data_IF_781772605661
#
_entry.id   IF_781772605661
#
_cell.length_a   1.000
_cell.length_b   1.000
_cell.length_c   1.000
_cell.angle_alpha   90.00
_cell.angle_beta   90.00
_cell.angle_gamma   90.00
#
_symmetry.space_group_name_H-M   'P 1'
#
loop_
_entity.id
_entity.type
_entity.pdbx_description
1 polymer ?
#
# COMPACT_ATOMS: atom_id res chain seq x y z
N UNK A 1 6.84 37.12 -0.92
CA UNK A 1 6.89 36.51 0.22
C UNK A 1 7.58 35.11 0.24
N UNK A 2 8.79 34.77 0.92
CA UNK A 2 9.13 33.26 1.20
C UNK A 2 7.89 32.51 0.80
N UNK A 3 7.97 31.23 0.49
CA UNK A 3 6.92 29.70 -0.15
C UNK A 3 6.64 29.74 1.49
N UNK A 4 5.73 29.04 1.70
CA UNK A 4 5.90 28.30 3.55
C UNK A 4 6.44 27.03 3.68
N UNK A 5 7.15 26.75 4.59
CA UNK A 5 7.11 25.48 4.75
C UNK A 5 6.50 24.97 6.02
N UNK A 6 6.86 23.86 6.19
CA UNK A 6 6.22 23.07 6.83
C UNK A 6 7.18 22.87 8.19
N UNK A 7 6.18 22.82 9.74
CA UNK A 7 6.69 22.09 10.87
C UNK A 7 7.52 21.03 10.76
N UNK A 8 8.40 21.18 10.55
CA UNK A 8 9.78 19.37 10.94
C UNK A 8 9.47 19.06 12.14
N UNK A 9 9.81 19.93 13.26
CA UNK A 9 9.53 19.40 14.16
C UNK A 9 7.94 18.43 14.94
N UNK A 10 7.16 19.12 14.78
CA UNK A 10 5.63 18.69 14.62
C UNK A 10 5.47 17.39 14.13
N UNK A 11 5.61 17.34 13.07
CA UNK A 11 5.33 16.36 11.53
C UNK A 11 6.27 15.21 12.42
N UNK A 12 7.90 15.10 12.58
CA UNK A 12 8.04 14.45 13.18
C UNK A 12 7.65 14.18 14.70
N UNK A 13 7.34 14.19 15.55
CA UNK A 13 6.71 14.01 16.57
C UNK A 13 5.61 13.35 16.56
N UNK A 14 4.73 13.78 15.58
CA UNK A 14 3.66 13.08 15.42
C UNK A 14 3.82 11.49 14.72
N UNK A 15 4.67 11.46 13.90
CA UNK A 15 5.29 10.08 13.55
C UNK A 15 5.75 9.53 14.65
N UNK A 16 6.38 10.07 15.22
CA UNK A 16 6.85 9.01 16.27
C UNK A 16 5.80 8.91 17.27
N UNK A 17 5.09 9.77 17.51
CA UNK A 17 3.68 9.39 18.67
C UNK A 17 2.79 8.56 18.17
N UNK A 18 1.93 8.96 16.25
CA UNK A 18 1.48 7.96 16.04
C UNK A 18 2.14 5.80 16.05
N UNK A 19 3.26 6.22 16.00
CA UNK A 19 4.71 4.94 16.22
C UNK A 19 4.41 4.54 17.10
N UNK A 20 4.26 5.53 18.39
CA UNK A 20 3.60 4.20 19.94
C UNK A 20 2.48 3.41 19.60
N UNK A 21 1.33 3.71 19.09
CA UNK A 21 0.40 2.88 19.21
C UNK A 21 0.82 1.79 18.09
N UNK A 22 0.58 0.44 18.92
CA UNK A 22 1.09 -0.73 17.97
C UNK A 22 2.51 -1.10 17.89
N UNK A 23 3.35 -0.29 18.86
CA UNK A 23 5.10 -0.63 18.66
C UNK A 23 5.53 -1.79 19.34
N UNK A 24 6.28 -2.35 17.89
CA UNK A 24 7.22 -3.75 18.81
C UNK A 24 8.69 -3.32 18.99
N UNK A 25 8.73 -4.34 19.89
CA UNK A 25 10.34 -4.27 21.33
C UNK A 25 11.62 -4.05 19.97
N UNK A 26 11.61 -3.97 18.88
CA UNK A 26 12.64 -3.76 17.45
C UNK A 26 12.70 -2.61 16.93
N UNK A 27 10.87 -1.95 17.26
CA UNK A 27 11.22 -0.27 16.56
C UNK A 27 10.23 -0.35 15.61
N UNK A 28 9.50 -1.42 15.03
CA UNK A 28 8.60 -1.63 13.97
C UNK A 28 7.51 -1.01 14.95
N UNK A 29 6.36 -1.26 13.99
CA UNK A 29 4.95 -1.28 14.38
C UNK A 29 3.84 -2.66 13.92
N UNK A 30 2.85 -2.76 14.64
CA UNK A 30 1.81 -4.03 14.37
C UNK A 30 0.63 -3.12 14.46
N UNK A 31 0.31 -2.56 13.53
CA UNK A 31 -1.37 -1.70 13.85
C UNK A 31 -2.25 -2.57 12.05
N UNK A 32 -2.72 -3.49 12.58
CA UNK A 32 -3.69 -3.73 11.22
C UNK A 32 -4.40 -3.50 11.52
N UNK A 33 -4.88 -3.21 9.92
CA UNK A 33 -6.48 -2.87 10.04
C UNK A 33 -7.32 -3.17 10.52
N UNK A 34 -8.84 -2.04 11.63
CA UNK A 34 -9.82 -2.81 11.78
C UNK A 34 -9.24 -3.33 13.13
N UNK A 35 -7.98 -3.62 13.96
CA UNK A 35 -7.51 -4.04 14.94
C UNK A 35 -8.06 -2.66 16.10
N UNK A 36 -7.60 -2.76 17.36
CA UNK A 36 -7.78 -1.67 18.47
C UNK A 36 -6.41 -1.18 18.20
N UNK A 37 -5.37 -1.42 18.01
CA UNK A 37 -4.17 -0.41 17.83
C UNK A 37 -4.35 0.11 16.34
N UNK A 38 -5.33 0.03 15.27
CA UNK A 38 -6.11 0.93 14.24
C UNK A 38 -7.06 1.92 15.13
N UNK A 39 -7.92 1.31 15.58
CA UNK A 39 -8.72 1.96 16.08
C UNK A 39 -8.46 2.86 17.10
N UNK A 40 -6.98 3.00 17.70
CA UNK A 40 -6.71 3.74 18.62
C UNK A 40 -5.76 5.22 17.99
N UNK A 41 -4.86 4.50 16.80
CA UNK A 41 -4.42 5.41 15.71
C UNK A 41 -5.24 6.22 14.75
N UNK A 42 -6.65 6.05 14.63
CA UNK A 42 -7.60 6.78 13.60
C UNK A 42 -8.22 7.41 14.94
N UNK A 43 -8.33 6.93 16.15
CA UNK A 43 -8.95 8.14 16.91
C UNK A 43 -7.94 9.60 17.28
N UNK A 44 -6.58 9.01 17.60
CA UNK A 44 -5.35 10.04 17.79
C UNK A 44 -5.45 10.75 16.16
N UNK A 45 -5.51 10.38 15.04
CA UNK A 45 -5.40 11.18 13.47
C UNK A 45 -6.76 12.47 13.83
N UNK A 46 -7.85 11.44 14.14
CA UNK A 46 -9.47 11.86 14.32
C UNK A 46 -9.12 13.30 15.56
N UNK A 47 -8.30 13.16 16.40
CA UNK A 47 -8.02 14.42 17.60
C UNK A 47 -6.89 15.60 17.08
N UNK A 48 -6.54 15.06 16.25
CA UNK A 48 -5.21 16.34 15.88
C UNK A 48 -5.57 16.87 14.48
N UNK A 49 -6.71 16.06 13.64
CA UNK A 49 -7.69 16.75 12.72
C UNK A 49 -8.61 18.00 13.21
N UNK A 50 -9.43 17.65 14.62
CA UNK A 50 -10.29 18.09 15.61
C UNK A 50 -9.29 19.39 15.88
N UNK A 51 -7.91 19.43 16.31
CA UNK A 51 -7.52 20.65 17.29
C UNK A 51 -6.92 21.22 16.07
N UNK A 52 -7.20 21.06 14.75
CA UNK A 52 -6.64 21.98 13.91
C UNK A 52 -7.86 21.98 12.83
N UNK A 53 -9.09 22.21 13.88
CA UNK A 53 -10.53 22.70 13.13
C UNK A 53 -10.88 22.18 11.89
N UNK A 54 -11.15 21.39 11.58
CA UNK A 54 -10.95 20.57 10.16
C UNK A 54 -12.60 19.94 10.62
N UNK A 55 -13.22 19.69 9.66
CA UNK A 55 -14.48 19.38 9.30
C UNK A 55 -14.13 17.78 9.03
N UNK A 56 -14.24 16.19 10.05
CA UNK A 56 -13.99 14.89 9.86
C UNK A 56 -15.26 14.32 9.42
N UNK A 57 -15.20 13.81 8.16
CA UNK A 57 -16.32 12.52 8.15
C UNK A 57 -15.54 11.21 7.88
N UNK A 58 -16.46 10.29 8.10
CA UNK A 58 -15.92 8.90 7.48
C UNK A 58 -16.81 8.30 7.33
N UNK A 59 -16.69 7.27 6.13
CA UNK A 59 -17.70 6.59 5.10
C UNK A 59 -17.80 5.16 5.55
N UNK A 60 -18.57 4.19 5.18
CA UNK A 60 -19.34 3.07 5.10
C UNK A 60 -18.25 2.12 5.57
N UNK A 61 -17.05 2.62 4.61
CA UNK A 61 -15.84 1.14 4.76
C UNK A 61 -15.07 1.63 5.57
N UNK A 62 -15.58 2.94 6.51
CA UNK A 62 -13.65 3.38 6.89
C UNK A 62 -12.99 4.17 6.84
N UNK A 63 -12.72 5.01 5.84
CA UNK A 63 -11.81 5.88 5.29
C UNK A 63 -12.70 7.32 5.85
N UNK A 64 -11.18 8.18 6.24
CA UNK A 64 -11.65 8.98 6.81
C UNK A 64 -11.22 10.12 6.16
N UNK A 65 -11.94 11.63 6.19
CA UNK A 65 -11.82 12.00 5.38
C UNK A 65 -12.12 13.63 6.57
N UNK A 66 -10.42 14.74 6.62
CA UNK A 66 -10.46 15.72 7.36
C UNK A 66 -10.37 16.86 6.54
N UNK A 67 -11.15 18.26 6.07
CA UNK A 67 -11.67 18.88 5.38
C UNK A 67 -11.10 20.41 5.93
N UNK A 68 -10.31 20.79 5.38
CA UNK A 68 -10.01 22.21 4.96
C UNK A 68 -10.80 23.52 4.38
N UNK A 69 -11.44 24.24 4.71
CA UNK A 69 -12.69 24.63 3.69
C UNK A 69 -11.56 26.00 2.80
N UNK A 70 -12.18 26.16 1.52
CA UNK A 70 -11.53 27.07 0.22
C UNK A 70 -12.53 28.08 0.35
N UNK A 71 -11.83 29.15 -0.49
CA UNK A 71 -12.68 30.48 -0.43
C UNK A 71 -14.14 30.00 -1.44
N UNK A 72 -13.77 29.52 -2.69
CA UNK A 72 -14.82 29.13 -3.11
C UNK A 72 -15.35 27.60 -3.09
N UNK A 73 -16.44 27.02 -2.19
CA UNK A 73 -17.03 26.54 -2.00
C UNK A 73 -17.60 25.28 -3.37
N UNK A 74 -17.82 25.89 -4.58
CA UNK A 74 -18.50 25.36 -5.98
C UNK A 74 -17.28 24.72 -6.43
N UNK A 75 -15.95 24.60 -5.99
CA UNK A 75 -14.81 24.00 -6.86
C UNK A 75 -14.60 22.54 -5.95
N UNK A 76 -14.07 21.64 -7.18
CA UNK A 76 -13.84 20.02 -6.23
C UNK A 76 -12.71 20.11 -5.48
N UNK A 77 -12.62 19.68 -4.45
CA UNK A 77 -11.54 19.74 -3.32
C UNK A 77 -10.21 18.88 -4.15
N UNK A 78 -9.28 19.43 -3.33
CA UNK A 78 -8.09 18.82 -3.78
C UNK A 78 -7.88 17.61 -2.67
N UNK A 79 -7.46 16.58 -2.48
CA UNK A 79 -6.78 15.46 -1.87
C UNK A 79 -5.88 14.87 -1.39
N UNK A 80 -5.48 14.98 -0.39
CA UNK A 80 -3.88 14.09 -0.15
C UNK A 80 -4.15 13.56 0.87
N UNK A 81 -3.52 11.98 1.39
CA UNK A 81 -3.13 11.66 2.37
C UNK A 81 -2.58 10.12 1.73
N UNK A 82 -2.99 8.86 2.67
CA UNK A 82 -2.75 7.44 2.19
C UNK A 82 -3.33 6.64 3.38
N UNK A 83 -2.64 5.82 4.24
CA UNK A 83 -3.22 5.12 5.38
C UNK A 83 -2.35 4.66 6.16
N UNK A 84 -3.01 4.33 7.46
CA UNK A 84 -2.87 4.42 8.53
C UNK A 84 -2.22 3.46 9.06
N UNK A 85 -2.73 1.73 8.43
CA UNK A 85 -2.80 1.02 8.77
C UNK A 85 -1.15 0.11 8.20
N UNK A 86 -1.04 -0.59 9.00
CA UNK A 86 0.59 -1.55 8.88
C UNK A 86 0.05 -2.66 8.42
N UNK A 87 1.93 -3.08 8.13
CA UNK A 87 2.24 -4.60 8.18
C UNK A 87 2.09 -5.10 9.48
N UNK A 88 2.32 -6.64 9.78
CA UNK A 88 2.52 -7.19 10.87
C UNK A 88 3.63 -8.27 10.69
N UNK A 89 5.11 -7.81 11.63
CA UNK A 89 6.17 -6.67 11.71
C UNK A 89 5.88 -5.50 10.59
N UNK A 90 5.51 -4.59 10.77
CA UNK A 90 5.41 -3.33 10.09
C UNK A 90 6.44 -2.29 10.10
N UNK A 91 6.61 -1.09 9.71
CA UNK A 91 7.20 0.11 9.65
C UNK A 91 6.49 1.14 10.29
N UNK A 92 6.99 2.66 10.20
CA UNK A 92 6.35 3.45 10.74
C UNK A 92 5.90 4.61 9.78
N UNK A 93 6.46 4.48 8.38
CA UNK A 93 6.37 5.67 7.88
C UNK A 93 5.78 5.32 6.55
N UNK A 94 5.44 3.84 6.53
CA UNK A 94 4.92 3.05 5.67
C UNK A 94 2.88 3.82 5.67
N UNK A 95 2.41 4.51 4.55
CA UNK A 95 1.33 5.16 5.08
C UNK A 95 1.19 6.29 5.52
N UNK A 96 1.88 5.80 7.03
CA UNK A 96 1.79 7.45 8.42
C UNK A 96 2.13 8.43 7.17
N UNK A 97 3.70 8.43 6.98
CA UNK A 97 3.84 9.86 6.14
C UNK A 97 3.21 10.46 5.78
N UNK A 98 2.44 9.69 4.53
CA UNK A 98 1.21 10.37 3.40
C UNK A 98 0.43 10.86 4.41
N UNK A 99 -0.17 10.45 5.13
CA UNK A 99 -1.57 11.26 6.33
C UNK A 99 -1.08 12.30 7.22
N UNK A 100 -0.09 11.67 7.75
CA UNK A 100 0.58 13.14 8.48
C UNK A 100 1.24 14.51 7.60
N UNK A 101 1.97 14.07 6.60
CA UNK A 101 2.31 15.10 6.07
C UNK A 101 0.98 16.00 5.37
N UNK A 102 0.17 15.42 4.66
CA UNK A 102 -1.03 15.99 4.50
C UNK A 102 -2.27 16.78 5.78
N UNK A 103 -1.86 16.18 6.44
CA UNK A 103 -2.06 16.85 7.91
C UNK A 103 -1.47 18.02 8.31
N UNK A 104 0.04 18.30 8.02
CA UNK A 104 0.89 19.50 8.13
C UNK A 104 0.80 20.19 7.39
N UNK A 105 0.55 19.91 5.87
CA UNK A 105 -0.04 20.91 5.07
C UNK A 105 -0.83 21.52 5.55
N UNK A 106 -2.31 21.49 5.84
CA UNK A 106 -3.01 22.02 6.39
C UNK A 106 -2.97 22.82 7.55
N UNK A 107 -1.98 22.28 8.43
CA UNK A 107 -1.59 23.65 9.62
C UNK A 107 -0.92 24.15 9.27
N UNK A 108 -0.11 23.85 8.08
CA UNK A 108 0.97 25.07 7.91
C UNK A 108 0.18 25.79 6.75
N UNK A 109 -0.75 25.81 6.09
CA UNK A 109 -1.15 26.59 5.47
C UNK A 109 -2.65 27.56 6.79
N UNK A 110 -2.84 27.34 7.29
CA UNK A 110 -3.35 28.00 8.41
C UNK A 110 -3.03 29.09 9.39
N UNK A 111 -1.81 28.37 9.97
CA UNK A 111 -0.47 29.18 10.68
C UNK A 111 -0.31 30.59 9.60
N UNK A 112 0.05 30.59 8.10
CA UNK A 112 0.45 31.01 7.53
C UNK A 112 -0.75 32.07 6.84
N UNK A 113 -1.47 31.83 7.34
CA UNK A 113 -2.78 32.34 6.77
C UNK A 113 -3.28 32.79 5.49
N UNK A 114 -2.82 31.53 4.69
CA UNK A 114 -3.33 31.32 3.24
C UNK A 114 -4.45 30.22 3.01
N UNK A 115 -5.23 31.55 2.65
CA UNK A 115 -6.72 30.92 2.24
C UNK A 115 -6.22 30.31 0.46
N UNK A 116 -7.03 29.20 0.58
CA UNK A 116 -6.91 28.40 -1.07
C UNK A 116 -8.39 28.84 -1.36
N UNK A 117 -8.04 28.72 -3.16
CA UNK A 117 -9.56 28.73 -3.75
C UNK A 117 -10.26 27.29 -3.76
N UNK A 118 -9.74 26.34 -3.75
CA UNK A 118 -10.40 24.90 -2.94
C UNK A 118 -10.28 24.60 -1.56
N UNK A 119 -11.22 23.87 -1.49
CA UNK A 119 -10.57 23.17 -0.14
C UNK A 119 -10.16 21.70 -0.24
N UNK A 120 -9.24 21.78 0.41
CA UNK A 120 -7.94 20.44 0.86
C UNK A 120 -8.78 19.79 1.60
N UNK A 121 -9.04 17.83 1.06
CA UNK A 121 -9.16 16.95 2.29
C UNK A 121 -7.79 16.31 2.11
N UNK A 122 -7.54 16.34 3.48
CA UNK A 122 -6.69 14.90 4.32
C UNK A 122 -7.67 13.57 4.17
N UNK A 123 -7.09 12.30 3.62
CA UNK A 123 -7.60 11.19 4.02
C UNK A 123 -6.76 10.30 4.38
N UNK A 124 -7.35 9.15 5.06
CA UNK A 124 -6.66 8.28 5.64
C UNK A 124 -7.62 6.84 5.12
N UNK A 125 -7.10 5.94 4.01
CA UNK A 125 -7.70 4.86 3.39
C UNK A 125 -7.86 3.66 4.14
N UNK A 126 -8.78 2.96 4.04
CA UNK A 126 -9.15 2.09 4.61
C UNK A 126 -8.32 0.55 4.54
N UNK A 127 -7.43 -0.82 5.31
CA UNK A 127 -6.55 -1.21 4.82
C UNK A 127 -5.92 -1.39 3.36
N UNK A 128 -5.51 -0.37 3.50
CA UNK A 128 -4.51 0.09 2.27
C UNK A 128 -3.86 -1.83 1.93
N UNK A 129 -3.10 -2.08 3.28
CA UNK A 129 -1.41 -2.93 3.11
C UNK A 129 -2.79 -4.35 3.35
N UNK A 130 -3.58 -4.72 3.43
CA UNK A 130 -4.61 -6.37 3.11
C UNK A 130 -4.00 -6.96 3.74
N UNK A 131 -3.16 -6.69 4.71
CA UNK A 131 -2.60 -7.33 5.99
C UNK A 131 -2.97 -8.55 6.64
N UNK A 132 -4.40 -7.45 7.13
CA UNK A 132 -5.10 -8.75 7.87
C UNK A 132 -6.23 -9.30 7.36
N UNK A 133 -6.83 -8.65 6.02
CA UNK A 133 -8.15 -8.90 4.76
C UNK A 133 -7.50 -8.37 3.43
N UNK A 134 -7.43 -9.05 2.96
CA UNK A 134 -6.94 -9.44 1.32
C UNK A 134 -8.09 -9.14 0.85
N UNK A 135 -8.20 -8.71 -0.49
CA UNK A 135 -6.83 -7.85 -0.81
C UNK A 135 -6.22 -6.54 -0.42
N UNK A 136 -5.25 -6.11 -0.50
CA UNK A 136 -5.29 -4.77 0.18
C UNK A 136 -5.77 -3.51 -0.90
N UNK A 137 -5.70 -2.39 -0.71
CA UNK A 137 -6.25 -1.13 -0.96
C UNK A 137 -7.31 -0.85 -1.03
N UNK A 138 -7.98 -1.32 -0.19
CA UNK A 138 -9.49 -2.32 0.13
C UNK A 138 -10.15 -0.36 0.02
N UNK A 139 -9.77 0.26 1.12
CA UNK A 139 -10.61 1.80 1.31
C UNK A 139 -10.52 2.16 0.48
N UNK A 140 -10.02 2.43 -0.94
CA UNK A 140 -9.36 3.28 -2.41
C UNK A 140 -10.40 2.80 -3.22
N UNK A 141 -10.19 1.31 -3.18
CA UNK A 141 -11.09 0.56 -4.11
C UNK A 141 -12.73 0.70 -3.94
N UNK A 142 -12.85 0.34 -2.87
CA UNK A 142 -14.82 1.09 -2.64
C UNK A 142 -15.33 2.45 -2.95
N UNK A 143 -13.95 3.31 -2.68
CA UNK A 143 -14.34 4.54 -3.20
C UNK A 143 -14.15 4.77 -3.83
N UNK A 144 -13.73 4.37 -5.23
CA UNK A 144 -13.76 4.23 -6.81
C UNK A 144 -14.63 3.41 -7.03
N UNK A 145 -14.82 2.34 -6.89
CA UNK A 145 -15.91 1.71 -7.59
C UNK A 145 -15.77 0.55 -8.39
N UNK A 146 -14.55 0.46 -7.59
CA UNK A 146 -13.77 -0.57 -8.43
C UNK A 146 -14.38 -2.21 -7.35
N UNK A 147 -14.19 -2.48 -6.52
CA UNK A 147 -15.09 -3.11 -5.39
C UNK A 147 -16.27 -2.74 -4.66
N UNK A 148 -17.41 -3.51 -4.51
CA UNK A 148 -18.33 -3.44 -4.05
C UNK A 148 -18.55 -3.18 -2.75
N UNK A 149 -19.27 -2.23 -1.90
CA UNK A 149 -19.43 -2.20 -0.94
C UNK A 149 -19.39 -3.49 0.39
N UNK A 150 -20.50 -4.02 -0.46
CA UNK A 150 -21.18 -5.55 0.19
C UNK A 150 -19.81 -6.42 0.65
N UNK A 151 -19.45 -6.31 -0.39
CA UNK A 151 -18.40 -7.92 -1.45
C UNK A 151 -17.10 -7.93 -0.15
N UNK A 152 -16.97 -5.84 -0.32
CA UNK A 152 -15.89 -5.48 0.99
C UNK A 152 -16.06 -5.94 2.55
N UNK A 153 -17.04 -5.88 2.97
CA UNK A 153 -17.36 -5.79 4.05
C UNK A 153 -17.71 -7.60 4.32
N UNK A 154 -18.05 -8.05 3.62
CA UNK A 154 -17.99 -9.81 3.63
C UNK A 154 -16.60 -10.24 3.83
N UNK A 155 -15.37 -9.47 3.27
CA UNK A 155 -14.14 -10.02 3.27
C UNK A 155 -13.74 -10.44 4.68
N UNK A 156 -13.03 -12.03 5.18
CA UNK A 156 -13.20 -11.88 6.85
C UNK A 156 -11.56 -12.18 6.78
N UNK A 157 -10.72 -12.00 8.01
CA UNK A 157 -9.59 -12.69 8.27
C UNK A 157 -9.76 -13.58 8.60
N UNK A 158 -8.25 -14.75 8.85
CA UNK A 158 -8.09 -15.85 8.84
C UNK A 158 -9.18 -16.44 10.33
N UNK A 159 -9.48 -15.35 11.38
CA UNK A 159 -10.25 -16.28 12.48
C UNK A 159 -11.57 -16.15 12.20
N UNK A 160 -11.88 -15.64 10.94
CA UNK A 160 -13.58 -15.49 10.52
C UNK A 160 -14.06 -14.10 10.75
N UNK A 161 -13.32 -12.76 11.28
CA UNK A 161 -13.73 -11.80 11.84
C UNK A 161 -14.04 -10.93 9.87
N UNK A 162 -15.20 -10.59 10.21
CA UNK A 162 -15.61 -9.64 8.63
C UNK A 162 -15.24 -8.01 8.61
N UNK A 163 -14.55 -7.91 7.93
CA UNK A 163 -14.48 -6.35 7.74
C UNK A 163 -15.67 -5.00 8.19
N UNK A 164 -16.91 -5.73 8.04
CA UNK A 164 -18.14 -5.22 8.04
C UNK A 164 -18.42 -5.24 9.52
N UNK A 165 -18.21 -6.21 10.33
CA UNK A 165 -18.06 -6.41 11.95
C UNK A 165 -17.55 -6.00 12.49
N UNK A 166 -15.67 -5.85 11.91
CA UNK A 166 -14.43 -5.08 12.88
C UNK A 166 -14.77 -3.36 12.45
N UNK A 167 -15.14 -2.90 11.76
CA UNK A 167 -15.90 -1.51 11.58
C UNK A 167 -16.78 -1.38 12.58
N UNK A 168 -17.95 -2.27 12.77
CA UNK A 168 -18.80 -1.62 13.92
C UNK A 168 -17.95 -2.07 15.09
N UNK A 169 -17.75 -2.98 15.23
CA UNK A 169 -16.85 -3.49 16.46
C UNK A 169 -16.12 -1.87 17.04
N UNK A 170 -14.85 -1.51 16.20
CA UNK A 170 -14.20 -0.74 16.70
C UNK A 170 -14.70 0.99 16.19
N UNK A 171 -16.41 1.14 15.43
CA UNK A 171 -16.72 1.97 15.93
C UNK A 171 -16.57 3.23 14.41
N UNK A 172 -15.87 2.64 13.41
CA UNK A 172 -15.45 3.35 12.34
C UNK A 172 -16.55 2.77 10.60
N UNK A 173 -17.66 2.16 11.16
CA UNK A 173 -18.22 1.88 9.84
C UNK A 173 -19.31 3.39 10.15
N UNK A 174 -18.88 4.36 9.31
CA UNK A 174 -19.57 6.16 9.15
C UNK A 174 -20.70 5.82 8.31
N UNK A 175 -21.57 7.04 7.99
CA UNK A 175 -22.59 7.75 7.53
C UNK A 175 -22.39 8.02 6.29
N UNK A 176 -21.12 8.92 6.13
CA UNK A 176 -20.81 9.34 4.78
C UNK A 176 -20.76 8.45 3.37
N UNK A 177 -21.10 8.97 2.68
CA UNK A 177 -21.76 8.26 1.08
C UNK A 177 -20.19 7.54 1.39
N UNK A 178 -19.82 6.27 0.30
CA UNK A 178 -18.71 5.88 -0.23
C UNK A 178 -18.67 6.29 -1.79
N UNK A 179 -17.52 7.00 -2.15
CA UNK A 179 -17.54 7.32 -3.50
C UNK A 179 -18.20 8.52 -3.85
N UNK A 180 -18.49 9.17 -4.86
CA UNK A 180 -19.51 9.84 -5.48
C UNK A 180 -18.86 11.22 -4.99
N UNK A 181 -17.91 11.66 -4.74
CA UNK A 181 -17.46 12.76 -4.59
C UNK A 181 -16.45 13.34 -5.46
N UNK A 182 -16.57 15.15 -5.66
CA UNK A 182 -16.34 14.92 -6.75
C UNK A 182 -14.48 15.35 -5.94
N UNK A 183 -13.59 15.01 -7.13
CA UNK A 183 -12.11 15.28 -6.92
C UNK A 183 -11.20 16.01 -8.21
N UNK A 184 -10.81 17.33 -7.30
CA UNK A 184 -9.55 17.92 -8.46
C UNK A 184 -8.53 16.99 -8.96
N UNK A 185 -7.94 16.80 -7.32
CA UNK A 185 -6.86 16.16 -7.58
C UNK A 185 -6.51 14.89 -6.84
N UNK A 186 -5.54 14.26 -6.33
CA UNK A 186 -5.09 13.58 -5.58
C UNK A 186 -3.51 13.36 -5.64
N UNK A 187 -2.73 13.39 -4.12
CA UNK A 187 -1.55 13.41 -4.01
C UNK A 187 -1.10 12.67 -3.21
N UNK A 188 -0.37 11.92 -3.29
CA UNK A 188 0.08 10.83 -1.83
C UNK A 188 1.82 10.95 -1.96
N UNK A 189 2.17 11.20 -0.46
CA UNK A 189 3.42 11.13 -0.46
C UNK A 189 3.84 10.11 0.57
N UNK A 190 5.13 9.22 -0.08
CA UNK A 190 4.82 7.94 0.31
C UNK A 190 6.76 7.66 0.59
N UNK A 191 7.26 6.98 1.50
CA UNK A 191 8.47 6.44 1.23
C UNK A 191 8.63 5.65 0.26
N UNK A 192 9.82 5.20 -0.41
CA UNK A 192 10.02 4.61 -1.66
C UNK A 192 9.99 2.65 -1.64
N UNK A 193 9.80 2.41 -0.22
CA UNK A 193 9.95 1.05 -0.66
C UNK A 193 10.59 -0.06 -1.70
N UNK A 194 12.16 0.92 -1.62
CA UNK A 194 13.24 0.37 -2.86
C UNK A 194 14.60 0.98 -2.12
N UNK A 195 15.51 0.72 -2.80
CA UNK A 195 16.66 1.34 -2.19
C UNK A 195 17.49 3.12 -3.71
N UNK A 196 16.31 3.11 -4.47
CA UNK A 196 17.22 3.42 -6.10
C UNK A 196 17.05 4.89 -5.31
N UNK A 197 16.85 6.04 -4.65
CA UNK A 197 16.67 7.12 -4.12
C UNK A 197 17.87 7.48 -3.35
N UNK A 198 17.84 6.64 -2.54
CA UNK A 198 19.05 6.48 -1.56
C UNK A 198 20.53 6.09 -2.19
N UNK A 199 20.53 5.00 -3.18
CA UNK A 199 21.86 4.49 -3.97
C UNK A 199 21.73 5.92 -5.05
N UNK A 200 20.96 6.48 -5.40
CA UNK A 200 21.36 7.78 -6.42
C UNK A 200 21.91 9.00 -5.48
N UNK A 201 21.60 8.81 -4.08
CA UNK A 201 21.47 10.05 -3.41
C UNK A 201 20.45 11.33 -3.83
N UNK A 202 19.50 11.38 -4.51
CA UNK A 202 18.35 12.23 -4.68
C UNK A 202 16.90 11.87 -3.61
N UNK A 203 16.76 13.06 -3.40
CA UNK A 203 15.59 13.29 -2.19
C UNK A 203 14.24 12.71 -2.57
N UNK A 204 14.08 13.13 -3.58
CA UNK A 204 12.66 13.04 -3.74
C UNK A 204 12.47 12.50 -5.33
N UNK A 205 11.41 11.03 -5.20
CA UNK A 205 11.29 10.78 -6.91
C UNK A 205 9.55 11.23 -7.04
N UNK A 206 9.55 11.82 -8.13
CA UNK A 206 8.34 12.14 -9.15
C UNK A 206 7.98 10.63 -9.65
N UNK A 207 6.58 10.25 -8.95
CA UNK A 207 6.57 8.60 -10.18
C UNK A 207 6.02 9.06 -11.37
N UNK A 208 6.12 8.61 -12.29
CA UNK A 208 5.39 8.18 -13.92
C UNK A 208 4.36 7.45 -13.87
N UNK A 209 4.91 6.58 -13.57
CA UNK A 209 4.00 5.01 -13.34
C UNK A 209 4.29 3.90 -12.65
N UNK A 210 3.58 2.69 -12.77
CA UNK A 210 3.81 1.86 -12.10
C UNK A 210 5.00 0.36 -12.61
N UNK A 211 5.20 -0.78 -12.47
CA UNK A 211 5.94 -2.05 -12.85
C UNK A 211 4.69 -2.81 -13.24
N UNK A 212 4.57 -3.39 -14.51
CA UNK A 212 3.80 -4.68 -14.81
C UNK A 212 3.63 -5.28 -13.82
N UNK A 213 2.86 -6.34 -13.71
CA UNK A 213 2.62 -6.83 -12.37
C UNK A 213 1.46 -8.22 -12.61
N UNK A 214 2.16 -9.43 -12.20
CA UNK A 214 0.94 -10.93 -12.40
C UNK A 214 1.11 -11.11 -10.71
N UNK A 215 -0.10 -11.54 -10.34
CA UNK A 215 -0.40 -12.18 -9.47
C UNK A 215 -1.01 -13.74 -9.51
N UNK A 216 -0.71 -14.92 -8.93
CA UNK A 216 -1.56 -15.83 -8.56
C UNK A 216 -1.71 -16.85 -7.75
N UNK A 217 -2.88 -17.48 -7.46
CA UNK A 217 -3.07 -18.57 -6.34
C UNK A 217 -3.00 -19.94 -6.87
N UNK A 218 -1.95 -20.66 -6.82
CA UNK A 218 -1.79 -22.33 -7.42
C UNK A 218 -2.37 -22.92 -6.48
N UNK A 219 -3.13 -23.96 -6.57
CA UNK A 219 -3.04 -25.50 -6.25
C UNK A 219 -2.90 -26.34 -6.65
N UNK A 220 -1.93 -27.23 -5.82
CA UNK A 220 -1.31 -28.43 -5.69
C UNK A 220 -2.29 -29.41 -5.20
N UNK A 221 -2.53 -30.63 -5.66
CA UNK A 221 -3.27 -32.00 -5.34
C UNK A 221 -2.52 -33.06 -5.81
N UNK A 222 -3.12 -33.88 -4.58
CA UNK A 222 -2.02 -35.31 -4.51
C UNK A 222 -3.14 -36.00 -3.64
N UNK A 223 -2.01 -37.19 -3.21
CA UNK A 223 -2.92 -38.23 -2.14
C UNK A 223 -2.90 -38.05 -0.85
N UNK A 224 -4.09 -37.97 0.33
CA UNK A 224 -3.85 -38.55 1.93
C UNK A 224 -2.68 -40.24 2.28
N UNK A 225 -2.27 -40.42 2.81
CA UNK A 225 -1.60 -41.21 3.41
C UNK A 225 -0.93 -41.08 4.57
N UNK A 226 -0.51 -41.86 5.20
CA UNK A 226 -0.08 -42.18 6.86
C UNK A 226 1.55 -41.71 6.49
N UNK A 227 2.01 -40.86 7.21
CA UNK A 227 3.71 -40.67 7.07
C UNK A 227 4.18 -41.42 7.28
N UNK A 228 3.77 -42.31 8.07
CA UNK A 228 5.19 -43.61 8.59
C UNK A 228 5.14 -44.84 7.65
N UNK A 229 3.69 -45.14 7.18
CA UNK A 229 3.09 -46.40 6.60
C UNK A 229 2.87 -46.27 5.49
N UNK A 230 2.63 -45.32 4.90
CA UNK A 230 2.98 -45.59 3.10
C UNK A 230 4.28 -44.80 2.71
N UNK A 231 4.73 -46.17 2.19
CA UNK A 231 5.89 -46.34 1.27
C UNK A 231 6.27 -45.23 0.26
N UNK A 232 7.54 -44.26 0.54
CA UNK A 232 8.01 -43.37 -0.25
C UNK A 232 7.66 -42.76 -1.51
N UNK A 233 8.11 -43.98 -2.53
CA UNK A 233 7.87 -43.95 -4.10
C UNK A 233 6.34 -44.27 -4.44
N UNK A 234 5.40 -44.42 -3.44
CA UNK A 234 3.92 -44.27 -4.02
C UNK A 234 3.24 -42.82 -2.92
N UNK A 235 4.03 -42.43 -2.63
CA UNK A 235 3.87 -40.40 -2.23
C UNK A 235 3.21 -39.83 -3.07
N UNK A 236 2.74 -38.95 -3.66
CA UNK A 236 1.56 -37.66 -4.34
C UNK A 236 1.59 -36.48 -2.86
N UNK A 237 2.97 -36.17 -2.18
CA UNK A 237 2.58 -35.26 -1.39
C UNK A 237 2.51 -33.72 -1.86
N UNK A 238 1.24 -33.02 -1.90
CA UNK A 238 1.14 -31.73 -2.14
C UNK A 238 1.77 -30.67 -1.86
N UNK A 239 2.22 -30.73 -0.52
CA UNK A 239 3.11 -29.97 -0.01
C UNK A 239 4.83 -30.07 -0.37
N UNK A 240 5.25 -30.87 -0.67
CA UNK A 240 6.11 -31.46 -1.72
C UNK A 240 6.46 -30.41 -2.65
N UNK A 241 5.13 -30.45 -3.28
CA UNK A 241 5.35 -30.05 -4.90
C UNK A 241 4.98 -28.65 -4.93
N UNK A 242 4.20 -28.35 -3.76
CA UNK A 242 4.06 -26.92 -3.82
C UNK A 242 5.52 -26.26 -3.61
N UNK A 243 6.57 -26.50 -2.24
CA UNK A 243 7.23 -26.13 -2.52
C UNK A 243 8.42 -26.40 -3.50
N UNK A 244 8.75 -27.22 -3.86
CA UNK A 244 9.48 -27.67 -4.90
C UNK A 244 8.93 -26.30 -6.52
N UNK A 245 7.60 -25.91 -6.82
CA UNK A 245 7.19 -24.86 -7.27
C UNK A 245 7.73 -23.66 -7.08
N UNK A 246 7.75 -23.45 -5.90
CA UNK A 246 7.92 -21.98 -4.83
C UNK A 246 9.25 -21.64 -5.02
N UNK A 247 10.36 -22.63 -4.87
CA UNK A 247 11.75 -22.93 -4.92
C UNK A 247 12.02 -22.45 -6.23
N UNK A 248 11.47 -22.47 -7.53
CA UNK A 248 11.61 -22.67 -8.77
C UNK A 248 10.93 -20.85 -9.05
N UNK A 249 10.14 -20.70 -8.47
CA UNK A 249 9.77 -18.96 -8.60
C UNK A 249 10.76 -18.28 -8.00
N UNK A 250 11.64 -18.40 -6.65
CA UNK A 250 12.20 -18.22 -6.25
C UNK A 250 14.10 -17.49 -7.40
N UNK A 251 13.89 -18.77 -7.79
CA UNK A 251 15.39 -18.76 -8.76
C UNK A 251 14.94 -17.80 -10.04
N UNK A 252 13.49 -17.93 -10.34
CA UNK A 252 13.32 -17.10 -11.64
C UNK A 252 13.29 -15.76 -11.15
N UNK A 253 12.81 -15.02 -10.18
CA UNK A 253 12.78 -13.95 -9.53
C UNK A 253 14.23 -13.65 -9.27
N UNK A 254 15.05 -14.41 -9.06
CA UNK A 254 16.94 -13.98 -8.64
C UNK A 254 17.58 -13.78 -10.17
N UNK A 255 16.91 -14.57 -11.06
CA UNK A 255 17.50 -14.54 -11.99
C UNK A 255 17.00 -13.19 -12.78
N UNK A 256 16.12 -12.73 -12.66
CA UNK A 256 15.88 -11.48 -13.20
C UNK A 256 16.20 -10.40 -12.35
N UNK A 257 16.74 -10.24 -11.72
CA UNK A 257 17.38 -9.33 -10.52
C UNK A 257 18.53 -8.52 -11.53
N UNK A 258 18.43 -7.48 -11.27
CA UNK A 258 17.78 -6.39 -10.31
C UNK A 258 16.31 -5.75 -11.17
N UNK A 259 15.82 -6.06 -12.07
CA UNK A 259 14.61 -5.63 -12.98
C UNK A 259 14.01 -5.93 -12.67
N UNK A 260 13.82 -7.70 -12.48
CA UNK A 260 12.44 -7.98 -11.81
C UNK A 260 12.33 -8.88 -10.56
N UNK A 261 11.00 -8.60 -9.86
CA UNK A 261 11.27 -9.83 -8.84
C UNK A 261 9.70 -10.97 -9.12
N UNK A 262 10.05 -11.92 -8.05
CA UNK A 262 8.84 -13.21 -8.23
C UNK A 262 9.55 -13.61 -6.69
N UNK A 263 8.19 -13.72 -6.08
CA UNK A 263 8.04 -14.78 -4.83
C UNK A 263 6.48 -15.01 -4.80
N UNK A 264 6.71 -16.31 -3.95
CA UNK A 264 5.68 -17.05 -2.78
C UNK A 264 5.67 -16.48 -1.48
N UNK A 265 4.30 -16.03 -1.58
CA UNK A 265 4.25 -15.17 0.10
C UNK A 265 3.17 -15.95 0.94
N UNK A 266 2.00 -16.89 0.54
CA UNK A 266 1.32 -17.41 1.86
C UNK A 266 1.39 -18.90 0.93
N UNK A 267 1.51 -19.89 1.77
CA UNK A 267 0.99 -21.60 1.66
C UNK A 267 0.27 -22.00 2.82
N UNK A 268 -1.15 -22.64 2.17
CA UNK A 268 -1.90 -23.61 3.08
C UNK A 268 -1.69 -24.80 2.62
N UNK A 269 -1.24 -25.59 3.57
CA UNK A 269 -1.86 -27.42 3.41
C UNK A 269 -3.00 -27.97 3.77
N UNK A 270 -3.80 -28.82 3.30
CA UNK A 270 -4.73 -29.86 3.68
C UNK A 270 -4.53 -31.35 4.37
N UNK A 271 -4.55 -32.05 5.61
CA UNK A 271 -4.98 -31.39 6.48
C UNK A 271 -4.91 -31.03 7.55
N UNK A 272 -2.91 -30.49 7.11
CA UNK A 272 -2.56 -29.73 8.38
C UNK A 272 -2.31 -30.33 9.69
N UNK A 273 -1.90 -31.58 9.55
CA UNK A 273 -1.75 -32.48 11.05
C UNK A 273 -0.40 -32.95 10.99
N UNK A 274 0.35 -33.84 11.84
CA UNK A 274 1.31 -33.96 12.15
C UNK A 274 1.78 -35.42 11.63
N UNK A 275 0.27 -36.18 11.28
CA UNK A 275 0.41 -37.78 10.46
C UNK A 275 0.27 -37.80 9.34
N UNK A 276 -0.62 -37.14 8.54
CA UNK A 276 -0.99 -37.22 7.20
C UNK A 276 -0.04 -36.49 6.01
N UNK A 277 0.06 -37.11 5.43
CA UNK A 277 0.93 -36.34 3.85
C UNK A 277 -0.39 -35.69 3.45
N UNK A 278 -0.24 -34.41 2.99
CA UNK A 278 -0.83 -33.12 2.72
C UNK A 278 -1.79 -33.88 1.42
N UNK A 279 -2.60 -33.90 0.68
CA UNK A 279 -3.69 -33.95 -0.10
C UNK A 279 -3.55 -32.80 -0.74
N UNK A 280 -3.49 -31.98 -0.26
CA UNK A 280 -3.74 -30.50 -1.03
C UNK A 280 -3.04 -29.08 -0.22
N UNK A 281 -2.60 -28.24 -1.11
CA UNK A 281 -1.56 -27.47 -1.16
C UNK A 281 -2.13 -26.58 -1.69
N UNK A 282 -2.28 -24.86 -1.17
CA UNK A 282 -2.38 -23.55 -2.04
C UNK A 282 -1.51 -23.37 -1.93
N UNK A 283 -1.21 -22.13 -2.85
CA UNK A 283 0.09 -20.83 -2.39
C UNK A 283 -0.28 -19.92 -3.35
N UNK A 284 0.45 -18.58 -2.82
CA UNK A 284 0.00 -17.49 -3.32
C UNK A 284 1.41 -16.94 -4.19
N UNK A 285 1.45 -16.26 -4.89
CA UNK A 285 2.74 -15.91 -6.06
C UNK A 285 2.65 -15.01 -6.59
N UNK A 286 3.61 -13.51 -6.30
CA UNK A 286 3.33 -11.71 -7.40
C UNK A 286 4.71 -12.12 -7.87
N UNK A 287 4.82 -11.33 -9.28
CA UNK A 287 6.04 -11.30 -10.32
C UNK A 287 6.08 -9.88 -10.93
N UNK A 288 6.69 -9.09 -10.63
CA UNK A 288 6.84 -7.33 -11.17
C UNK A 288 8.12 -7.81 -12.10
N UNK A 289 7.90 -6.77 -13.04
CA UNK A 289 9.12 -6.50 -13.79
C UNK A 289 8.66 -4.81 -15.21
N UNK A 290 9.65 -3.96 -15.44
CA UNK A 290 9.22 -2.59 -15.37
C UNK A 290 8.52 -3.38 -17.22
N UNK A 291 9.42 -4.18 -18.01
CA UNK A 291 8.99 -4.13 -19.34
C UNK A 291 7.82 -5.23 -19.57
N UNK A 292 6.85 -5.35 -19.92
CA UNK A 292 6.26 -6.49 -20.31
C UNK A 292 6.70 -7.41 -20.98
N UNK A 293 7.38 -7.79 -21.71
CA UNK A 293 8.33 -8.81 -22.08
C UNK A 293 8.95 -9.50 -21.45
N UNK A 294 9.77 -9.10 -20.25
CA UNK A 294 10.20 -9.57 -19.00
C UNK A 294 9.19 -9.80 -18.26
N UNK A 295 8.14 -9.24 -18.05
CA UNK A 295 6.97 -9.47 -17.22
C UNK A 295 6.80 -11.17 -17.72
N UNK A 296 6.24 -11.37 -19.48
CA UNK A 296 5.76 -12.64 -20.29
C UNK A 296 6.90 -14.05 -19.68
N UNK A 297 7.93 -13.61 -20.25
CA UNK A 297 9.55 -14.17 -20.18
C UNK A 297 9.58 -14.77 -18.39
N UNK A 298 9.11 -14.02 -17.58
CA UNK A 298 9.41 -14.54 -16.32
C UNK A 298 7.69 -15.61 -15.79
N UNK A 299 6.82 -15.17 -16.53
CA UNK A 299 5.14 -16.20 -15.75
C UNK A 299 5.72 -17.76 -17.08
N UNK A 300 6.37 -17.28 -18.34
CA UNK A 300 6.33 -18.04 -18.99
C UNK A 300 7.71 -19.27 -18.93
N UNK A 301 8.29 -19.10 -17.64
CA UNK A 301 8.94 -20.13 -17.06
C UNK A 301 8.74 -20.40 -16.03
N UNK A 302 8.00 -20.03 -14.67
CA UNK A 302 6.99 -20.68 -13.62
C UNK A 302 5.65 -21.33 -14.55
N UNK A 303 5.18 -21.14 -16.34
CA UNK A 303 4.51 -21.78 -16.61
C UNK A 303 5.61 -22.93 -16.81
N UNK A 304 6.86 -23.44 -17.45
CA UNK A 304 7.53 -24.22 -17.72
C UNK A 304 7.84 -25.15 -16.68
N UNK A 305 8.11 -24.31 -15.21
CA UNK A 305 8.65 -25.36 -13.88
C UNK A 305 7.18 -25.94 -13.18
N UNK A 306 6.07 -25.38 -13.33
CA UNK A 306 5.19 -25.86 -12.54
C UNK A 306 4.63 -27.37 -13.70
N UNK A 307 4.67 -27.63 -14.72
CA UNK A 307 4.67 -28.89 -15.55
C UNK A 307 5.94 -29.36 -15.52
N UNK A 308 7.05 -28.98 -15.37
CA UNK A 308 8.35 -29.96 -14.81
C UNK A 308 7.92 -30.38 -13.24
N UNK A 309 7.65 -29.79 -12.50
CA UNK A 309 7.08 -30.22 -11.12
C UNK A 309 6.34 -31.19 -11.06
N UNK A 310 4.95 -30.86 -12.15
CA UNK A 310 3.98 -32.03 -12.09
C UNK A 310 4.27 -33.13 -12.51
N UNK A 311 5.09 -33.19 -13.48
CA UNK A 311 5.66 -34.22 -13.90
C UNK A 311 6.45 -35.40 -13.33
N UNK A 312 7.61 -34.78 -12.82
CA UNK A 312 8.36 -35.36 -11.80
C UNK A 312 7.58 -35.90 -10.25
N UNK A 313 6.90 -35.14 -9.88
CA UNK A 313 6.04 -35.55 -8.99
C UNK A 313 4.96 -36.68 -8.89
N UNK A 314 3.97 -36.41 -9.99
CA UNK A 314 2.79 -37.12 -10.45
C UNK A 314 1.64 -36.20 -9.93
N UNK A 315 2.15 -35.07 -9.79
CA UNK A 315 0.74 -33.67 -9.03
C UNK A 315 -0.37 -33.56 -10.19
N UNK A 316 -0.98 -33.13 -9.68
CA UNK A 316 -1.76 -32.09 -10.54
C UNK A 316 -1.59 -30.72 -10.00
N UNK A 317 -1.78 -29.78 -10.80
CA UNK A 317 -1.49 -27.75 -10.30
C UNK A 317 -2.41 -27.27 -11.04
N UNK A 318 -3.25 -26.48 -10.48
CA UNK A 318 -4.40 -25.76 -11.21
C UNK A 318 -4.42 -24.06 -10.52
N UNK A 319 -3.93 -23.35 -11.41
CA UNK A 319 -4.08 -22.05 -11.23
C UNK A 319 -6.08 -21.70 -10.54
N UNK A 320 -6.15 -21.34 -9.89
CA UNK A 320 -7.41 -20.50 -8.63
C UNK A 320 -7.60 -19.38 -9.48
N UNK A 321 -6.67 -18.85 -9.40
CA UNK A 321 -6.92 -17.09 -9.35
C UNK A 321 -5.72 -16.79 -10.08
N UNK A 322 -6.02 -15.47 -11.08
CA UNK A 322 -4.61 -15.14 -11.66
C UNK A 322 -5.05 -13.61 -12.20
N UNK A 323 -4.33 -12.69 -11.69
CA UNK A 323 -4.56 -11.38 -12.05
C UNK A 323 -2.99 -10.87 -12.91
N UNK A 324 -3.35 -10.17 -13.66
CA UNK A 324 -2.75 -9.36 -14.26
C UNK A 324 -2.61 -8.09 -14.26
N UNK A 325 -2.01 -6.90 -13.79
CA UNK A 325 -2.04 -5.69 -14.07
C UNK A 325 -1.09 -4.97 -14.81
N UNK A 326 -1.38 -4.29 -15.64
CA UNK A 326 -0.45 -3.42 -16.62
C UNK A 326 -0.41 -2.05 -15.96
N UNK A 327 1.09 -1.28 -16.37
CA UNK A 327 1.14 -0.27 -15.56
C UNK A 327 -0.04 0.84 -15.38
N UNK A 328 -0.24 1.74 -14.24
CA UNK A 328 -0.85 2.76 -14.20
C UNK A 328 0.16 3.98 -14.40
N UNK A 329 -0.21 4.67 -14.97
CA UNK A 329 0.57 6.06 -15.58
C UNK A 329 0.33 7.12 -14.42
N UNK A 330 0.74 8.26 -13.87
CA UNK A 330 0.40 9.23 -12.91
C UNK A 330 0.53 10.55 -14.18
N UNK A 331 -0.47 11.66 -13.57
CA UNK A 331 -0.73 12.91 -14.24
C UNK A 331 0.39 13.48 -14.61
N UNK A 332 1.16 13.73 -16.07
CA UNK A 332 2.28 14.08 -16.37
C UNK A 332 1.99 15.53 -15.78
N UNK A 333 1.23 16.49 -15.74
CA UNK A 333 1.09 17.94 -14.99
C UNK A 333 1.41 18.18 -13.33
N UNK A 334 0.25 16.68 -12.87
CA UNK A 334 1.13 16.86 -11.63
C UNK A 334 2.70 15.99 -11.39
N UNK A 335 3.02 15.71 -12.23
CA UNK A 335 4.38 14.78 -11.81
C UNK A 335 5.22 16.14 -12.37
N UNK A 336 5.01 17.13 -13.28
CA UNK A 336 5.67 18.26 -13.54
C UNK A 336 5.39 19.09 -12.28
N UNK A 337 4.60 19.39 -11.50
CA UNK A 337 4.39 19.97 -10.85
C UNK A 337 5.21 19.89 -9.26
N UNK A 338 5.46 18.53 -9.09
CA UNK A 338 6.07 17.82 -8.09
C UNK A 338 7.41 18.14 -7.75
N UNK A 339 7.74 17.58 -9.35
CA UNK A 339 9.53 17.90 -9.51
C UNK A 339 9.60 20.32 -9.69
N UNK A 340 8.97 20.29 -10.09
CA UNK A 340 8.91 21.90 -9.94
C UNK A 340 9.19 22.25 -8.41
N UNK A 341 7.76 21.80 -7.80
CA UNK A 341 8.14 22.08 -5.88
C UNK A 341 9.66 21.66 -5.64
N UNK A 342 10.32 20.79 -5.86
CA UNK A 342 10.73 20.46 -5.52
C UNK A 342 12.52 21.08 -5.42
N UNK A 343 12.61 21.22 -6.75
CA UNK A 343 14.19 21.63 -7.59
C UNK A 343 13.67 23.18 -7.10
N UNK A 344 12.84 24.15 -6.95
CA UNK A 344 12.26 25.45 -6.17
C UNK A 344 12.49 25.66 -4.78
N UNK A 345 12.59 24.27 -3.97
CA UNK A 345 12.94 23.88 -2.62
C UNK A 345 14.52 23.26 -2.78
N UNK A 346 15.46 23.74 -3.88
CA UNK A 346 16.27 23.02 -4.09
C UNK A 346 16.68 21.65 -3.52
N UNK A 347 15.53 20.78 -3.94
CA UNK A 347 15.89 19.65 -3.64
C UNK A 347 15.92 18.48 -4.88
N UNK A 348 17.53 17.77 -5.03
CA UNK A 348 17.44 16.85 -5.84
C UNK A 348 15.94 16.34 -6.31
N UNK A 349 15.61 15.69 -7.50
CA UNK A 349 14.45 15.29 -7.93
C UNK A 349 14.67 14.09 -9.30
N UNK A 350 13.78 13.22 -9.14
CA UNK A 350 14.06 12.19 -10.74
C UNK A 350 12.96 11.84 -10.63
N UNK A 351 12.56 11.53 -12.06
CA UNK A 351 11.46 10.56 -12.19
C UNK A 351 11.96 9.08 -12.15
N UNK A 352 10.55 8.49 -11.61
CA UNK A 352 10.61 7.12 -11.48
C UNK A 352 9.28 6.27 -11.62
N UNK A 353 9.43 5.05 -11.38
CA UNK A 353 8.51 3.90 -11.02
C UNK A 353 8.35 3.58 -9.50
N UNK A 354 7.21 3.03 -9.72
CA UNK A 354 6.66 2.32 -8.62
C UNK A 354 6.48 1.07 -8.37
N UNK A 355 7.42 0.11 -7.33
CA UNK A 355 7.21 -1.32 -7.57
C UNK A 355 5.87 -1.48 -6.79
N UNK A 356 5.51 -1.35 -5.58
CA UNK A 356 4.06 -1.71 -5.08
C UNK A 356 3.28 -1.39 -5.63
N UNK A 357 1.88 -1.58 -5.01
CA UNK A 357 0.77 -0.80 -4.97
C UNK A 357 0.24 0.46 -4.35
N UNK A 358 -0.33 1.48 -4.53
CA UNK A 358 -0.98 2.43 -4.03
C UNK A 358 -1.70 3.01 -3.65
N UNK A 359 -2.99 3.20 -3.01
CA UNK A 359 -4.06 4.49 -3.06
C UNK A 359 -4.50 4.90 -4.03
N UNK A 360 -3.20 5.74 -4.46
CA UNK A 360 -3.13 6.65 -5.89
C UNK A 360 -3.44 5.77 -6.82
N UNK A 361 -3.45 4.54 -7.02
CA UNK A 361 -3.41 3.59 -8.11
C UNK A 361 -5.40 3.84 -8.59
N UNK A 362 -6.30 3.76 -7.43
CA UNK A 362 -7.49 3.50 -7.32
C UNK A 362 -7.70 5.22 -7.95
N UNK A 363 -7.26 6.42 -7.57
CA UNK A 363 -7.82 7.54 -7.44
C UNK A 363 -7.46 8.14 -8.59
N UNK A 364 -6.59 7.80 -9.74
CA UNK A 364 -6.39 7.67 -11.23
C UNK A 364 -7.65 7.39 -11.97
N UNK A 365 -8.05 6.59 -11.41
CA UNK A 365 -10.10 6.32 -12.03
C UNK A 365 -10.78 7.41 -12.06
N UNK A 366 -10.50 8.74 -10.68
CA UNK A 366 -11.57 9.19 -10.49
C UNK A 366 -10.89 10.77 -10.84
N UNK A 367 -9.55 11.44 -10.57
CA UNK A 367 -8.78 12.57 -11.06
C UNK A 367 -7.57 12.18 -11.34
N UNK A 368 -7.52 13.10 -11.50
CA UNK A 368 -5.24 13.92 -11.60
C UNK A 368 -5.18 13.47 -10.90
N UNK A 369 -3.90 12.10 -10.65
CA UNK A 369 -2.80 11.95 -9.39
C UNK A 369 -1.67 12.05 -9.35
N UNK A 370 -0.73 12.30 -8.00
CA UNK A 370 0.27 12.26 -8.31
C UNK A 370 0.86 11.08 -7.20
N UNK A 371 1.92 10.59 -6.89
CA UNK A 371 2.99 9.84 -6.27
C UNK A 371 4.12 10.55 -5.94
N UNK A 372 4.69 10.85 -4.82
CA UNK A 372 5.50 11.65 -4.64
C UNK A 372 6.15 10.37 -3.69
N UNK A 373 8.04 9.94 -3.80
CA UNK A 373 8.69 9.80 -2.98
C UNK A 373 9.56 10.20 -2.27
N UNK A 374 10.49 9.68 -1.38
CA UNK A 374 10.97 10.05 -0.20
C UNK A 374 12.02 8.56 -0.43
N UNK A 375 13.38 8.89 0.03
CA UNK A 375 14.29 7.86 0.39
C UNK A 375 13.73 6.97 1.53
N UNK A 376 13.75 5.60 1.64
CA UNK A 376 13.67 4.82 3.01
C UNK A 376 15.11 3.99 3.10
N UNK A 377 16.14 3.84 3.90
CA UNK A 377 16.95 3.35 4.23
C UNK A 377 17.24 2.12 3.86
N UNK A 378 18.16 1.61 3.31
CA UNK A 378 18.61 0.48 2.46
C UNK A 378 17.52 -0.39 1.50
N UNK A 379 16.48 0.21 1.21
CA UNK A 379 15.27 0.13 0.52
C UNK A 379 14.37 -0.76 1.61
N UNK A 380 14.64 -1.02 2.02
CA UNK A 380 13.75 -1.79 3.75
C UNK A 380 12.44 -0.84 3.91
N UNK A 381 11.04 -2.10 3.63
CA UNK A 381 9.81 -1.68 4.45
C UNK A 381 8.96 -2.79 4.43
N UNK A 382 7.67 -3.33 5.10
CA UNK A 382 7.27 -4.23 5.70
C UNK A 382 8.32 -4.77 7.00
N UNK A 383 9.05 -4.06 7.28
CA UNK A 383 9.91 -4.66 8.22
C UNK A 383 10.16 -3.82 9.18
N UNK A 384 10.29 -3.94 10.67
CA UNK A 384 10.72 -2.99 12.19
C UNK A 384 12.13 -2.55 11.98
N UNK A 385 12.62 -2.93 11.01
CA UNK A 385 14.07 -1.39 10.88
C UNK A 385 13.65 -0.61 9.58
N UNK A 386 12.42 -0.50 9.19
CA UNK A 386 12.15 0.71 8.00
C UNK A 386 12.31 1.99 8.65
N UNK A 387 13.10 2.83 7.73
CA UNK A 387 13.04 4.13 8.53
C UNK A 387 13.19 5.10 7.05
N UNK A 388 12.58 6.13 7.26
CA UNK A 388 12.64 7.48 6.90
C UNK A 388 13.43 8.57 7.56
N UNK A 389 14.60 9.13 7.24
CA UNK A 389 14.73 9.86 8.00
C UNK A 389 14.32 11.17 8.10
N UNK A 390 14.47 12.29 9.27
CA UNK A 390 13.39 13.21 9.75
C UNK A 390 13.85 14.03 8.23
N UNK A 391 14.95 14.61 8.13
CA UNK A 391 15.34 15.58 6.58
C UNK A 391 14.78 15.23 5.33
N UNK A 392 13.94 13.89 4.99
CA UNK A 392 13.51 13.20 4.33
C UNK A 392 11.99 13.39 4.47
N UNK A 393 11.65 12.98 5.70
CA UNK A 393 10.09 13.27 5.70
C UNK A 393 10.03 14.92 5.54
N UNK A 394 10.81 15.47 6.14
CA UNK A 394 10.59 17.38 5.84
C UNK A 394 10.56 17.08 4.31
N UNK A 395 11.62 16.81 3.82
CA UNK A 395 11.98 17.69 2.14
C UNK A 395 10.38 17.02 1.34
N UNK A 396 9.75 15.60 1.60
CA UNK A 396 8.83 15.05 1.04
C UNK A 396 7.20 16.14 1.21
N UNK A 397 7.11 16.49 2.45
CA UNK A 397 6.08 17.07 3.07
C UNK A 397 6.06 18.59 2.36
N UNK A 398 7.05 18.96 2.40
CA UNK A 398 7.50 20.61 1.67
C UNK A 398 6.93 20.38 0.08
N UNK A 399 7.32 19.34 -0.25
CA UNK A 399 7.12 18.79 -1.55
C UNK A 399 5.42 18.90 -1.73
N UNK A 400 4.80 18.44 -1.45
CA UNK A 400 3.87 17.82 -1.21
C UNK A 400 2.86 19.55 -1.21
N UNK A 401 3.72 20.49 0.02
CA UNK A 401 2.66 21.53 0.46
C UNK A 401 2.96 22.70 -0.84
N UNK A 402 4.04 22.53 -1.13
CA UNK A 402 3.87 23.21 -2.83
C UNK A 402 3.22 23.06 -3.61
N UNK A 403 2.97 21.45 -3.80
CA UNK A 403 2.19 20.64 -4.88
C UNK A 403 1.06 21.28 -4.70
N UNK A 404 0.14 20.77 -3.57
CA UNK A 404 -1.16 20.94 -3.08
C UNK A 404 -1.92 22.55 -3.23
N UNK A 405 -1.04 23.22 -2.10
CA UNK A 405 -1.17 24.49 -2.35
C UNK A 405 -1.33 25.10 -4.14
N UNK A 406 -0.30 25.29 -4.98
CA UNK A 406 -0.75 25.19 -6.32
C UNK A 406 -1.67 24.99 -6.68
N UNK A 407 -2.44 23.41 -6.63
CA UNK A 407 -3.17 22.99 -7.50
C UNK A 407 -4.59 23.45 -6.82
N UNK A 408 -4.42 23.76 -5.44
CA UNK A 408 -5.21 23.71 -4.64
C UNK A 408 -5.98 25.70 -4.99
N UNK A 409 -4.59 26.46 -5.77
CA UNK A 409 -5.37 28.05 -5.50
C UNK A 409 -5.67 28.28 -7.17
N UNK A 410 -5.72 27.30 -8.26
CA UNK A 410 -6.07 27.29 -9.50
C UNK A 410 -7.67 27.77 -9.52
#
# INVERSE_FOLDING_TARGET
MSAPLIDAERLWSDLMTLAAIGALPHGGCNRLALTDADRDGRNLFAHWCREAGLALSVDAIGNMFARREGSDPSLPPVFAGSHLDTQSPGGKFDGPLGVLAALEVVRTLDRAGIATRRAIEVVNWTNEEGARFSPGLMGSAVFANVVDLAIAHAVTDRAGHSVGGELARIRYAGDAPVGGRAMDAYFELHIEQGPELEAMGVTIGAVTHSHFSISADIECRGDNGHIQSLPMLRRRNALVGAARLIAEIDRIGRAAAPAGSASAVVIDAWPNNRINIPHRAVFSYGVIHPDADGLERMQAEIDVATQMVAVETGLEFATLVARRRDPVYFTAELVALAEQAAQELAHSVTRMRTRPGHDAFNMLRLCPTELIFVPCRDGISHHELEYCTPEHATAGANVLLHAVLRRADR
#
